data_IF_759026740419
#
_entry.id   IF_759026740419
#
_cell.length_a   1.000
_cell.length_b   1.000
_cell.length_c   1.000
_cell.angle_alpha   90.00
_cell.angle_beta   90.00
_cell.angle_gamma   90.00
#
_symmetry.space_group_name_H-M   'P 1'
#
loop_
_entity.id
_entity.type
_entity.pdbx_description
1 polymer ?
#
# COMPACT_ATOMS: atom_id res chain seq x y z
N UNK A 1 -13.13 -8.56 -11.78
CA UNK A 1 -14.65 -9.01 -11.69
C UNK A 1 -15.46 -7.94 -11.21
N UNK A 2 -14.69 -6.87 -10.77
CA UNK A 2 -15.53 -5.88 -9.85
C UNK A 2 -16.42 -4.72 -10.74
N UNK A 3 -15.33 -4.36 -11.89
CA UNK A 3 -15.78 -3.47 -12.43
C UNK A 3 -17.16 -3.54 -13.14
N UNK A 4 -17.24 -4.39 -13.86
CA UNK A 4 -18.68 -5.04 -14.31
C UNK A 4 -19.75 -4.93 -13.27
N UNK A 5 -19.28 -5.40 -12.33
CA UNK A 5 -20.83 -5.09 -11.14
C UNK A 5 -21.44 -4.12 -11.09
N UNK A 6 -20.83 -2.69 -10.92
CA UNK A 6 -22.01 -1.39 -11.13
C UNK A 6 -22.47 -1.50 -12.62
N UNK A 7 -21.98 -1.50 -13.24
CA UNK A 7 -22.76 -1.37 -14.78
C UNK A 7 -23.76 -1.92 -14.82
N UNK A 8 -23.60 -3.74 -14.19
CA UNK A 8 -25.32 -4.01 -14.28
C UNK A 8 -26.16 -4.00 -13.12
N UNK A 9 -25.90 -3.53 -12.42
CA UNK A 9 -26.69 -2.66 -10.94
C UNK A 9 -27.32 -1.93 -11.64
N UNK A 10 -26.75 -0.40 -12.26
CA UNK A 10 -27.34 0.55 -13.21
C UNK A 10 -28.01 0.22 -14.18
N UNK A 11 -27.94 -0.68 -15.04
CA UNK A 11 -28.67 -1.01 -15.80
C UNK A 11 -30.31 -1.92 -15.19
N UNK A 12 -30.30 -2.65 -14.56
CA UNK A 12 -31.23 -3.22 -13.20
C UNK A 12 -32.19 -1.71 -13.01
N UNK A 13 -31.12 -0.84 -12.63
CA UNK A 13 -32.32 0.09 -11.71
C UNK A 13 -32.68 0.97 -12.89
N UNK A 14 -32.18 1.26 -14.24
CA UNK A 14 -32.64 2.18 -15.15
C UNK A 14 -34.13 0.99 -15.36
N UNK A 15 -33.76 -0.16 -15.61
CA UNK A 15 -34.99 -0.87 -15.89
C UNK A 15 -36.21 -0.92 -15.08
N UNK A 16 -35.55 -0.90 -13.69
CA UNK A 16 -36.75 -0.53 -12.36
C UNK A 16 -37.49 0.49 -12.17
N UNK A 17 -36.86 1.45 -12.80
CA UNK A 17 -37.28 3.27 -12.71
C UNK A 17 -37.87 3.41 -13.96
N UNK A 18 -38.56 2.38 -15.44
CA UNK A 18 -38.75 2.70 -16.50
C UNK A 18 -39.98 2.26 -16.36
N UNK A 19 -40.02 1.12 -15.16
CA UNK A 19 -41.03 0.16 -14.79
C UNK A 19 -42.27 0.44 -13.95
N UNK A 20 -41.12 1.44 -12.89
CA UNK A 20 -42.14 1.81 -11.45
C UNK A 20 -42.14 3.25 -11.38
N UNK A 21 -41.38 4.05 -12.00
CA UNK A 21 -41.40 5.34 -12.24
C UNK A 21 -40.12 5.81 -11.17
N UNK A 22 -39.92 7.04 -11.77
CA UNK A 22 -38.37 7.71 -10.95
C UNK A 22 -38.44 7.66 -9.62
N UNK A 23 -39.72 7.63 -9.01
CA UNK A 23 -39.99 7.15 -7.56
C UNK A 23 -39.56 6.21 -6.80
N UNK A 24 -39.56 5.03 -7.64
CA UNK A 24 -40.23 3.53 -6.85
C UNK A 24 -38.39 3.50 -6.28
N UNK A 25 -37.15 3.75 -7.11
CA UNK A 25 -36.30 3.20 -6.03
C UNK A 25 -36.22 3.53 -4.51
N UNK A 26 -36.33 5.05 -4.52
CA UNK A 26 -37.09 5.50 -3.41
C UNK A 26 -37.64 4.88 -2.34
N UNK A 27 -38.53 5.14 -2.63
CA UNK A 27 -40.02 4.22 -2.01
C UNK A 27 -39.81 2.84 -1.50
N UNK A 28 -38.65 2.07 -2.28
CA UNK A 28 -38.25 0.32 -2.20
C UNK A 28 -37.01 0.42 -1.49
N UNK A 29 -36.27 1.71 -1.01
CA UNK A 29 -35.40 1.39 -0.20
C UNK A 29 -35.06 0.93 1.12
N UNK A 30 -34.16 -0.01 1.54
CA UNK A 30 -34.34 -0.54 2.54
C UNK A 30 -33.86 0.31 3.93
N UNK A 31 -34.94 0.30 5.07
CA UNK A 31 -34.67 1.36 6.06
C UNK A 31 -33.00 1.25 6.90
N UNK A 32 -32.85 0.06 6.52
CA UNK A 32 -31.69 -0.17 7.67
C UNK A 32 -30.27 -0.16 6.53
N UNK A 33 -29.18 0.50 7.27
CA UNK A 33 -27.83 0.45 6.19
C UNK A 33 -27.17 -0.58 6.23
N UNK A 34 -25.94 -0.69 4.91
CA UNK A 34 -24.79 -1.30 5.21
C UNK A 34 -23.75 -0.93 6.36
N UNK A 35 -22.91 -1.55 6.74
CA UNK A 35 -22.17 -0.58 7.50
C UNK A 35 -20.90 -1.53 7.26
N UNK A 36 -20.09 -0.57 7.33
CA UNK A 36 -18.72 -0.40 7.06
C UNK A 36 -17.48 -0.09 8.04
N UNK A 37 -17.15 -0.88 8.79
CA UNK A 37 -15.21 -1.01 9.43
C UNK A 37 -14.64 -1.26 9.25
N UNK A 38 -13.63 -0.33 9.28
CA UNK A 38 -12.28 -0.72 9.24
C UNK A 38 -11.26 -1.17 9.73
N UNK A 39 -10.83 -1.63 9.82
CA UNK A 39 -9.30 -2.37 10.53
C UNK A 39 -8.22 -1.41 10.60
N UNK A 40 -7.47 -1.10 11.35
CA UNK A 40 -6.71 -0.43 11.14
C UNK A 40 -5.18 -0.97 11.48
N UNK A 41 -4.08 -1.49 11.17
CA UNK A 41 -2.86 -2.16 11.43
C UNK A 41 -1.81 -1.31 11.50
N UNK A 42 -0.62 -1.52 12.18
CA UNK A 42 0.51 -0.87 12.32
C UNK A 42 1.49 -1.66 11.48
N UNK A 43 2.36 -1.02 10.32
CA UNK A 43 3.71 -1.49 9.62
C UNK A 43 4.97 -0.63 9.76
N UNK A 44 5.81 -0.80 10.35
CA UNK A 44 6.72 -0.09 10.47
C UNK A 44 6.35 1.48 10.94
N UNK A 45 5.78 1.44 11.99
CA UNK A 45 5.30 2.28 12.62
C UNK A 45 4.27 3.25 11.97
N UNK A 46 3.99 3.14 10.88
CA UNK A 46 2.60 3.61 9.83
C UNK A 46 1.38 2.77 9.99
N UNK A 47 0.50 3.80 10.76
CA UNK A 47 -0.85 3.33 10.13
C UNK A 47 -1.38 3.45 8.99
N UNK A 48 -2.14 1.90 8.58
CA UNK A 48 -2.64 1.84 7.22
C UNK A 48 -3.92 1.23 7.62
N UNK A 49 -4.73 1.00 6.69
CA UNK A 49 -5.77 0.32 6.90
C UNK A 49 -5.69 -1.08 6.63
N UNK A 50 -6.14 -2.32 6.89
CA UNK A 50 -5.76 -3.51 6.70
C UNK A 50 -6.71 -4.70 6.27
N UNK A 51 -8.52 -4.38 7.17
CA UNK A 51 -9.39 -5.16 6.50
C UNK A 51 -10.26 -4.12 6.52
N UNK A 52 -11.47 -4.97 6.55
CA UNK A 52 -12.53 -4.73 6.61
C UNK A 52 -13.51 -4.97 7.21
N UNK A 53 -14.64 -4.82 7.87
CA UNK A 53 -15.68 -5.89 8.58
C UNK A 53 -17.21 -4.69 7.73
N UNK A 54 -17.83 -6.19 7.13
CA UNK A 54 -18.73 -5.86 6.59
C UNK A 54 -20.06 -6.03 7.44
N UNK A 55 -21.41 -5.36 7.00
CA UNK A 55 -22.61 -5.90 7.81
C UNK A 55 -23.86 -5.60 7.05
N UNK A 56 -24.50 -7.01 6.54
CA UNK A 56 -25.26 -6.13 5.34
C UNK A 56 -26.58 -5.51 5.94
N UNK A 57 -27.24 -4.39 5.25
CA UNK A 57 -28.35 -4.18 5.30
C UNK A 57 -29.60 -5.41 5.07
N UNK A 58 -30.38 -5.24 6.62
CA UNK A 58 -31.37 -6.32 6.47
C UNK A 58 -32.58 -5.29 6.44
N UNK A 59 -33.65 -5.80 5.23
CA UNK A 59 -34.93 -5.57 5.17
C UNK A 59 -35.99 -6.20 6.21
N UNK A 60 -36.29 -5.18 7.39
CA UNK A 60 -37.51 -5.43 8.10
C UNK A 60 -38.51 -6.56 7.47
N UNK A 61 -39.05 -6.93 8.33
CA UNK A 61 -39.99 -8.13 7.91
C UNK A 61 -41.79 -7.32 7.14
N UNK A 62 -41.62 -5.93 7.89
CA UNK A 62 -42.93 -4.94 7.73
C UNK A 62 -42.46 -4.49 6.38
N UNK A 63 -41.32 -3.96 6.36
CA UNK A 63 -40.58 -3.13 4.78
C UNK A 63 -41.35 -3.76 3.76
N UNK A 64 -41.92 -2.61 2.66
CA UNK A 64 -42.62 -2.65 1.84
C UNK A 64 -41.10 -3.88 0.55
N UNK A 65 -41.50 -4.45 0.12
CA UNK A 65 -40.83 -5.53 -1.41
C UNK A 65 -40.58 -4.13 -2.43
N UNK A 66 -39.43 -4.29 -3.20
CA UNK A 66 -39.65 -3.69 -4.17
C UNK A 66 -40.69 -3.86 -5.20
N UNK A 67 -40.90 -2.90 -6.04
CA UNK A 67 -42.67 -2.94 -6.29
C UNK A 67 -42.29 -3.48 -8.08
N UNK A 68 -41.17 -4.18 -8.50
CA UNK A 68 -41.44 -4.79 -9.53
C UNK A 68 -39.64 -5.78 -9.48
N UNK A 69 -39.59 -6.85 -10.18
CA UNK A 69 -38.62 -7.54 -10.36
C UNK A 69 -37.20 -6.60 -10.84
N UNK A 70 -37.24 -5.78 -11.27
CA UNK A 70 -35.67 -5.25 -11.73
C UNK A 70 -34.93 -4.73 -11.07
N UNK A 71 -35.97 -3.97 -9.91
CA UNK A 71 -35.53 -2.97 -8.52
C UNK A 71 -35.09 -4.53 -7.49
N UNK A 72 -35.36 -5.39 -7.65
CA UNK A 72 -35.19 -6.51 -6.35
C UNK A 72 -33.77 -7.29 -7.03
N UNK A 73 -33.60 -6.93 -8.51
CA UNK A 73 -32.36 -7.75 -9.12
C UNK A 73 -31.32 -6.15 -9.23
N UNK A 74 -31.73 -5.02 -8.95
CA UNK A 74 -30.88 -3.78 -8.80
C UNK A 74 -30.35 -3.76 -7.74
N UNK A 75 -31.30 -4.41 -6.19
CA UNK A 75 -30.88 -3.99 -5.16
C UNK A 75 -29.44 -4.83 -4.80
N UNK A 76 -29.84 -6.48 -5.26
CA UNK A 76 -29.23 -7.24 -5.54
C UNK A 76 -27.79 -7.32 -5.83
N UNK A 77 -27.66 -6.50 -6.97
CA UNK A 77 -26.34 -6.63 -7.82
C UNK A 77 -25.47 -5.21 -7.29
N UNK A 78 -26.55 -4.56 -6.63
CA UNK A 78 -25.79 -2.85 -6.21
C UNK A 78 -25.50 -3.40 -4.45
N UNK A 79 -25.98 -4.71 -4.18
CA UNK A 79 -25.18 -5.04 -2.72
C UNK A 79 -23.69 -5.47 -3.14
N UNK A 80 -24.05 -6.36 -4.16
CA UNK A 80 -22.60 -7.30 -4.28
C UNK A 80 -21.44 -6.42 -5.25
N UNK A 81 -21.71 -5.38 -5.87
CA UNK A 81 -21.22 -4.63 -5.96
C UNK A 81 -20.32 -3.82 -4.61
N UNK A 82 -20.90 -3.03 -3.91
CA UNK A 82 -20.85 -2.64 -2.15
C UNK A 82 -19.90 -3.72 -1.64
N UNK A 83 -20.09 -4.98 -1.28
CA UNK A 83 -19.65 -5.41 -1.04
C UNK A 83 -17.98 -6.01 -1.07
N UNK A 84 -18.11 -5.20 -2.53
CA UNK A 84 -16.58 -5.49 -3.26
C UNK A 84 -15.80 -4.43 -2.85
N UNK A 85 -16.31 -3.10 -2.94
CA UNK A 85 -15.43 -1.87 -3.17
C UNK A 85 -15.21 -0.93 -1.82
N UNK A 86 -14.79 -1.36 -0.41
CA UNK A 86 -14.52 -1.55 0.45
C UNK A 86 -13.50 -2.06 0.73
N UNK A 87 -13.38 -3.66 0.30
CA UNK A 87 -12.07 -4.11 -0.04
C UNK A 87 -11.15 -3.37 -0.96
N UNK A 88 -11.33 -3.27 -1.76
CA UNK A 88 -10.66 -2.53 -3.49
C UNK A 88 -10.48 -1.29 -2.57
N UNK A 89 -11.20 -0.22 -1.62
CA UNK A 89 -10.22 0.79 -1.08
C UNK A 89 -9.04 0.54 -0.37
N UNK A 90 -9.55 -0.12 0.78
CA UNK A 90 -9.08 -0.31 2.45
C UNK A 90 -7.63 -1.26 1.30
N UNK A 91 -7.02 -2.02 0.67
CA UNK A 91 -6.29 -2.35 -0.41
C UNK A 91 -5.51 -1.67 -1.16
N UNK A 92 -6.54 -0.75 -1.65
CA UNK A 92 -5.53 0.44 -2.45
C UNK A 92 -5.31 1.51 -1.44
N UNK A 93 -5.92 2.38 -0.80
CA UNK A 93 -5.11 3.19 0.60
C UNK A 93 -4.18 2.62 1.03
N UNK A 94 -4.10 1.11 1.33
CA UNK A 94 -2.76 0.55 1.79
C UNK A 94 -1.72 0.73 1.13
N UNK A 95 -1.92 0.48 -0.41
CA UNK A 95 -0.90 0.23 -0.54
C UNK A 95 -0.24 1.31 -1.35
N UNK A 96 -1.44 2.38 -1.51
CA UNK A 96 -0.36 3.98 -1.76
C UNK A 96 0.49 4.35 -0.71
N UNK A 97 -0.30 4.70 0.61
CA UNK A 97 0.25 4.90 2.15
C UNK A 97 1.96 4.07 1.67
N UNK A 98 1.90 2.83 1.51
CA UNK A 98 3.23 1.99 1.79
C UNK A 98 3.85 2.39 0.52
N UNK A 99 3.55 2.36 -0.36
CA UNK A 99 4.27 3.20 -1.54
C UNK A 99 5.39 4.39 -1.15
N UNK A 100 4.42 5.66 -1.16
CA UNK A 100 4.70 6.24 -0.18
C UNK A 100 6.29 6.37 0.83
N UNK A 101 5.64 5.78 1.72
CA UNK A 101 6.51 5.67 3.21
C UNK A 101 7.98 5.00 2.43
N UNK A 102 7.99 4.08 1.55
CA UNK A 102 8.93 3.01 0.81
C UNK A 102 9.89 3.90 0.15
N UNK A 103 9.36 5.40 -0.32
CA UNK A 103 10.42 5.77 -1.29
C UNK A 103 11.59 6.41 -0.50
N UNK A 104 11.85 6.82 0.78
CA UNK A 104 12.87 7.31 1.44
C UNK A 104 13.94 6.21 1.91
N UNK A 105 13.45 5.57 2.19
CA UNK A 105 14.42 4.37 2.54
C UNK A 105 14.93 3.61 1.30
N UNK A 106 14.17 3.33 0.17
CA UNK A 106 14.91 2.82 -0.79
C UNK A 106 16.04 3.86 -1.70
N UNK A 107 15.63 5.16 -1.83
CA UNK A 107 16.95 6.18 -2.01
C UNK A 107 17.83 5.87 -0.96
N UNK A 108 17.54 5.82 0.17
CA UNK A 108 19.12 6.02 1.25
C UNK A 108 19.64 4.81 1.10
N UNK A 109 19.22 3.61 1.15
CA UNK A 109 19.60 2.37 0.67
C UNK A 109 20.63 2.96 -0.30
N UNK A 110 19.75 2.95 -1.69
CA UNK A 110 20.31 3.09 -2.75
C UNK A 110 21.53 3.68 -2.82
N UNK A 111 21.69 4.83 -2.35
CA UNK A 111 23.20 5.84 -2.03
C UNK A 111 23.81 4.99 -1.25
N UNK A 112 23.42 4.69 -0.27
CA UNK A 112 24.65 3.73 1.07
C UNK A 112 25.17 2.64 -0.10
N UNK A 113 24.55 1.63 -0.30
CA UNK A 113 25.19 0.83 -1.40
C UNK A 113 25.71 1.31 -2.83
N UNK A 114 25.31 2.36 -3.50
CA UNK A 114 26.46 2.75 -4.59
C UNK A 114 27.25 4.04 -4.68
N UNK A 115 26.88 4.75 -3.41
CA UNK A 115 27.85 5.62 -3.33
C UNK A 115 28.59 5.91 -1.89
N UNK A 116 28.31 5.40 -0.47
CA UNK A 116 28.58 5.98 0.25
C UNK A 116 29.66 4.70 0.99
N UNK A 117 29.23 3.52 0.44
CA UNK A 117 29.98 2.14 1.02
C UNK A 117 31.47 2.15 -0.05
N UNK A 118 31.20 2.35 -1.40
CA UNK A 118 32.33 2.44 -2.24
C UNK A 118 32.99 3.35 -1.78
N UNK A 119 32.39 4.62 -1.55
CA UNK A 119 33.69 5.51 -1.45
C UNK A 119 34.53 5.81 0.02
N UNK A 120 34.25 4.95 0.86
CA UNK A 120 34.53 4.77 2.22
C UNK A 120 35.44 3.38 2.15
N UNK A 121 35.11 2.70 1.25
CA UNK A 121 36.33 1.53 1.03
C UNK A 121 37.35 1.90 0.45
N UNK A 122 37.13 2.89 -0.92
CA UNK A 122 38.10 3.20 -1.20
C UNK A 122 39.34 4.32 -0.41
N UNK A 123 38.69 5.29 0.41
CA UNK A 123 38.95 5.75 1.03
C UNK A 123 40.16 4.83 2.30
N UNK A 124 39.44 3.89 3.01
CA UNK A 124 40.24 3.18 3.60
C UNK A 124 41.60 2.38 2.62
N UNK A 125 41.45 1.98 1.31
CA UNK A 125 42.49 1.56 0.79
C UNK A 125 43.22 2.43 0.40
N UNK A 126 43.56 3.71 0.57
CA UNK A 126 44.34 4.53 0.42
C UNK A 126 45.03 5.19 1.42
N UNK A 127 44.41 5.00 2.20
CA UNK A 127 45.34 5.18 4.06
C UNK A 127 45.82 4.08 4.62
N UNK A 128 45.37 2.70 4.25
CA UNK A 128 46.21 1.79 4.16
C UNK A 128 47.68 1.63 3.11
N UNK A 129 47.72 2.01 2.17
CA UNK A 129 48.36 1.58 1.06
C UNK A 129 49.17 3.40 1.65
N UNK A 130 48.69 4.56 1.90
CA UNK A 130 49.85 5.29 2.59
C UNK A 130 50.97 4.98 4.20
N UNK A 131 49.51 3.93 4.73
CA UNK A 131 50.40 3.69 5.96
C UNK A 131 51.71 2.23 5.58
N UNK A 132 51.13 1.69 4.63
CA UNK A 132 52.29 0.54 4.19
C UNK A 132 53.59 1.06 3.54
N UNK A 133 53.37 2.25 2.73
CA UNK A 133 54.69 2.84 2.59
C UNK A 133 55.48 3.99 3.84
N UNK A 134 54.75 4.59 4.32
CA UNK A 134 55.41 4.88 5.44
C UNK A 134 56.50 3.92 6.31
N UNK A 135 55.84 2.90 6.66
CA UNK A 135 56.37 1.79 7.05
C UNK A 135 57.55 1.01 6.70
N UNK A 136 57.42 1.01 5.40
CA UNK A 136 58.61 0.52 4.61
C UNK A 136 59.64 1.63 4.10
N UNK A 137 59.08 3.06 4.30
CA UNK A 137 60.54 4.37 4.46
C UNK A 137 61.16 4.37 5.92
N UNK A 138 59.97 3.87 6.95
CA UNK A 138 61.04 3.74 7.82
C UNK A 138 61.92 2.63 8.14
N UNK A 139 61.28 1.22 7.44
CA UNK A 139 62.31 0.01 7.58
C UNK A 139 63.56 0.42 6.86
N UNK A 140 63.36 1.25 5.62
CA UNK A 140 64.90 1.24 5.14
C UNK A 140 65.89 2.47 5.98
N UNK A 141 65.10 3.35 6.49
CA UNK A 141 66.06 4.46 7.53
C UNK A 141 66.54 3.50 8.72
N UNK A 142 65.76 2.72 9.48
CA UNK A 142 66.47 1.40 10.35
C UNK A 142 67.59 1.12 9.55
N UNK A 143 67.31 0.27 8.81
CA UNK A 143 68.46 -0.65 7.96
C UNK A 143 69.89 0.07 7.68
N UNK A 144 69.53 1.09 7.04
CA UNK A 144 70.67 2.40 7.10
C UNK A 144 71.12 2.87 7.84
N UNK A 145 70.56 3.16 9.22
CA UNK A 145 70.91 3.38 10.81
C UNK A 145 72.24 2.62 10.44
N UNK A 146 71.86 1.07 11.02
CA UNK A 146 72.55 -0.58 11.17
C UNK A 146 73.33 -0.49 10.40
N UNK A 147 73.86 -0.14 9.20
CA UNK A 147 74.67 -0.45 8.60
C UNK A 147 75.58 0.67 8.20
N UNK A 148 75.55 2.12 8.68
CA UNK A 148 76.14 3.05 9.17
C UNK A 148 76.99 2.95 10.63
N UNK A 149 76.41 2.57 11.57
CA UNK A 149 76.97 2.81 12.76
C UNK A 149 77.67 1.22 13.45
N UNK A 150 77.65 0.52 12.57
CA UNK A 150 78.52 -0.63 12.99
C UNK A 150 79.88 -1.04 12.31
N UNK A 151 80.78 0.15 11.98
CA UNK A 151 82.24 0.51 11.49
C UNK A 151 82.48 0.78 12.98
#
# INVERSE_FOLDING_TARGET
MWRKRPAEAETWLVRGVLLGGESAPLRSAPADRARVGVRWAVLMGMRHPAAVDWTDPVRGAAEPTPPNTALAHAETAYRAALRAAPVLAVHGTAADLLAAESARPRQRVRALCRHWIPRLRDELAALELALEESEHEEAVRRRWAATRGGG
#
